data_IF_914775381217
#
_entry.id   IF_914775381217
#
_cell.length_a   1.000
_cell.length_b   1.000
_cell.length_c   1.000
_cell.angle_alpha   90.00
_cell.angle_beta   90.00
_cell.angle_gamma   90.00
#
_symmetry.space_group_name_H-M   'P 1'
#
loop_
_entity.id
_entity.type
_entity.pdbx_description
1 polymer ?
#
# COMPACT_ATOMS: atom_id res chain seq x y z
N UNK A 1 -4.59 -8.69 -17.73
CA UNK A 1 -3.49 -7.67 -18.22
C UNK A 1 -3.49 -6.26 -17.64
N UNK A 2 -2.95 -5.38 -16.78
CA UNK A 2 -3.16 -4.32 -16.80
C UNK A 2 -3.88 -3.05 -18.26
N UNK A 3 -4.83 -2.47 -17.84
CA UNK A 3 -5.31 -1.94 -18.86
C UNK A 3 -4.12 -0.26 -19.05
N UNK A 4 -4.23 0.44 -20.15
CA UNK A 4 -3.43 1.68 -20.22
C UNK A 4 -3.60 2.65 -19.54
N UNK A 5 -4.86 2.68 -19.04
CA UNK A 5 -5.22 3.73 -17.79
C UNK A 5 -5.06 3.18 -16.47
N UNK A 6 -3.81 2.60 -16.14
CA UNK A 6 -3.51 1.97 -14.82
C UNK A 6 -2.16 2.68 -14.64
N UNK A 7 -1.57 2.63 -13.35
CA UNK A 7 -0.44 3.26 -12.91
C UNK A 7 0.04 2.30 -11.54
N UNK A 8 1.18 1.44 -11.73
CA UNK A 8 1.53 1.01 -10.37
C UNK A 8 2.13 2.30 -9.19
N UNK A 9 1.72 2.26 -7.79
CA UNK A 9 2.27 3.22 -6.82
C UNK A 9 2.79 1.95 -5.96
N UNK A 10 4.06 2.29 -5.41
CA UNK A 10 4.72 1.52 -4.43
C UNK A 10 4.42 2.88 -2.94
N UNK A 11 3.58 2.19 -1.95
CA UNK A 11 4.27 2.58 -0.94
C UNK A 11 4.94 2.01 0.15
N UNK A 12 5.57 3.10 0.68
CA UNK A 12 6.58 2.57 1.75
C UNK A 12 6.45 2.28 3.46
N UNK A 13 6.80 1.95 4.17
CA UNK A 13 6.59 1.72 5.88
C UNK A 13 8.28 1.39 5.98
N UNK A 14 8.51 2.73 7.09
CA UNK A 14 10.16 2.51 7.06
C UNK A 14 9.91 1.81 8.73
N UNK A 15 10.43 0.50 9.11
CA UNK A 15 10.64 0.18 9.96
C UNK A 15 11.43 1.44 11.54
N UNK A 16 10.56 1.56 12.66
CA UNK A 16 10.99 2.25 13.47
C UNK A 16 12.19 0.79 14.55
N UNK A 17 13.41 1.51 14.08
CA UNK A 17 14.82 0.90 14.09
C UNK A 17 15.20 -0.49 15.46
N UNK A 18 14.08 -0.80 15.99
CA UNK A 18 13.99 -1.86 17.16
C UNK A 18 13.19 -2.96 17.56
N UNK A 19 12.91 -3.64 15.93
CA UNK A 19 12.33 -4.55 16.60
C UNK A 19 13.64 -6.03 16.25
N UNK A 20 13.78 -6.94 16.67
CA UNK A 20 15.12 -7.48 16.67
C UNK A 20 14.43 -9.00 15.09
N UNK A 21 13.34 -8.85 14.80
CA UNK A 21 13.21 -9.67 13.64
C UNK A 21 13.08 -9.18 12.51
N UNK A 22 13.25 -7.42 12.23
CA UNK A 22 13.60 -7.22 10.98
C UNK A 22 14.57 -6.39 10.38
N UNK A 23 15.75 -7.39 11.03
CA UNK A 23 17.85 -7.01 11.15
C UNK A 23 17.97 -7.12 9.40
N UNK A 24 16.89 -7.74 8.52
CA UNK A 24 17.14 -8.46 7.08
C UNK A 24 16.89 -7.57 6.22
N UNK A 25 15.42 -6.85 6.36
CA UNK A 25 14.17 -6.64 5.35
C UNK A 25 13.89 -5.24 5.69
N UNK A 26 14.76 -3.97 6.30
CA UNK A 26 14.33 -2.78 7.17
C UNK A 26 13.29 -2.13 6.40
N UNK A 27 12.70 -2.43 5.21
CA UNK A 27 11.47 -1.72 4.64
C UNK A 27 10.27 -2.66 4.50
N UNK A 28 9.43 -2.71 4.83
CA UNK A 28 7.99 -2.90 4.14
C UNK A 28 7.08 -2.26 3.04
N UNK A 29 7.00 -2.97 2.37
CA UNK A 29 6.01 -1.91 1.02
C UNK A 29 5.35 -2.53 -0.26
N UNK A 30 3.37 -2.03 -0.69
CA UNK A 30 2.66 -2.86 -1.30
C UNK A 30 3.28 -1.48 -2.20
N UNK A 31 2.94 -2.33 -3.69
CA UNK A 31 2.54 -2.58 -5.00
C UNK A 31 0.82 -2.27 -4.80
N UNK A 32 0.18 -0.62 -5.26
CA UNK A 32 -0.93 -0.61 -5.96
C UNK A 32 -0.78 -0.25 -6.85
N UNK A 33 -1.81 -1.27 -7.92
CA UNK A 33 -2.03 -1.32 -9.47
C UNK A 33 -3.24 -0.11 -9.03
N UNK A 34 -3.57 0.93 -9.62
CA UNK A 34 -4.74 2.16 -9.41
C UNK A 34 -4.72 2.29 -11.07
N UNK A 35 -6.47 2.48 -10.96
CA UNK A 35 -6.91 3.44 -12.14
C UNK A 35 -6.79 4.95 -12.26
N UNK A 36 -5.98 5.63 -13.06
CA UNK A 36 -4.92 6.56 -13.04
C UNK A 36 -6.37 7.96 -12.34
N UNK A 37 -7.58 7.77 -13.22
CA UNK A 37 -8.33 9.23 -13.15
C UNK A 37 -9.14 8.84 -11.94
N UNK A 38 -9.95 7.54 -10.94
CA UNK A 38 -10.36 7.61 -10.32
C UNK A 38 -9.73 6.98 -8.51
N UNK A 39 -8.82 6.56 -9.08
CA UNK A 39 -7.77 6.56 -7.88
C UNK A 39 -8.24 5.04 -7.04
N UNK A 40 -9.26 4.20 -8.21
CA UNK A 40 -9.65 2.86 -7.69
C UNK A 40 -8.69 1.30 -7.58
N UNK A 41 -8.16 0.95 -6.42
CA UNK A 41 -7.64 -0.02 -6.32
C UNK A 41 -7.91 -1.20 -7.36
N UNK A 42 -7.28 -1.47 -7.79
CA UNK A 42 -7.34 -2.74 -8.81
C UNK A 42 -6.87 -3.78 -8.23
N UNK A 43 -5.58 -3.93 -7.71
CA UNK A 43 -5.08 -4.91 -7.09
C UNK A 43 -3.15 -4.63 -6.43
N UNK A 44 -3.61 -5.25 -5.24
CA UNK A 44 -2.12 -4.46 -4.35
C UNK A 44 -1.05 -6.34 -4.74
N UNK A 45 0.18 -5.80 -4.10
CA UNK A 45 0.81 -6.97 -3.52
C UNK A 45 2.02 -6.83 -2.60
N UNK A 46 2.48 -7.25 -2.25
CA UNK A 46 3.46 -6.55 -0.44
C UNK A 46 4.74 -7.61 -0.64
N UNK A 47 5.53 -6.94 0.15
CA UNK A 47 6.94 -7.37 0.35
C UNK A 47 6.64 -8.57 1.80
N UNK A 48 5.54 -8.85 1.92
CA UNK A 48 5.14 -10.41 2.37
C UNK A 48 5.44 -11.84 2.06
N UNK A 49 6.79 -12.83 2.55
CA UNK A 49 7.19 -13.83 2.32
C UNK A 49 5.77 -15.02 2.29
N UNK A 50 4.86 -15.24 2.93
CA UNK A 50 3.97 -15.96 2.68
C UNK A 50 2.59 -15.23 1.54
N UNK A 51 2.56 -16.03 0.89
CA UNK A 51 1.48 -15.59 -0.46
C UNK A 51 -0.27 -15.74 0.16
N UNK A 52 -0.42 -16.38 1.25
CA UNK A 52 -1.70 -16.42 1.43
C UNK A 52 -1.83 -14.99 2.05
N UNK A 53 -0.93 -14.63 3.09
CA UNK A 53 -0.55 -13.31 3.82
C UNK A 53 -1.25 -11.86 2.81
N UNK A 54 -0.40 -12.04 1.42
CA UNK A 54 -0.50 -11.52 0.21
C UNK A 54 -2.09 -11.08 0.01
N UNK A 55 -2.22 -12.59 -0.54
CA UNK A 55 -3.89 -12.71 -0.49
C UNK A 55 -4.92 -12.03 -0.06
N UNK A 56 -4.84 -12.56 1.19
CA UNK A 56 -5.48 -11.92 2.34
C UNK A 56 -5.98 -10.06 2.42
N UNK A 57 -4.46 -9.60 2.67
CA UNK A 57 -4.84 -8.39 2.63
C UNK A 57 -5.18 -7.77 0.72
N UNK A 58 -4.69 -8.12 0.01
CA UNK A 58 -5.30 -7.85 -1.21
C UNK A 58 -6.88 -7.77 -1.25
N UNK A 59 -7.64 -8.48 -0.21
CA UNK A 59 -9.06 -8.57 -0.29
C UNK A 59 -9.23 -7.37 0.48
N UNK A 60 -8.13 -6.38 1.45
CA UNK A 60 -8.90 -5.54 1.84
C UNK A 60 -8.88 -4.24 0.94
N UNK A 61 -7.93 -4.73 -0.01
CA UNK A 61 -7.67 -3.11 -0.26
C UNK A 61 -8.09 -3.33 -2.04
N UNK A 62 -8.66 -4.41 -2.77
CA UNK A 62 -9.30 -4.29 -3.64
C UNK A 62 -10.91 -3.90 -3.96
N UNK A 63 -11.08 -2.81 -5.02
CA UNK A 63 -12.08 -2.22 -5.21
C UNK A 63 -12.49 -1.10 -4.49
N UNK A 64 -11.70 -1.06 -3.83
CA UNK A 64 -11.18 0.97 -2.79
C UNK A 64 -10.46 1.69 -3.36
N UNK A 65 -10.90 3.29 -2.94
CA UNK A 65 -10.10 4.23 -3.48
C UNK A 65 -9.03 4.74 -3.15
N UNK A 66 -7.94 5.01 -3.41
CA UNK A 66 -6.77 5.37 -2.62
C UNK A 66 -6.90 7.04 -1.87
N UNK A 67 -8.44 7.58 -2.65
CA UNK A 67 -8.95 9.03 -1.84
C UNK A 67 -10.25 9.02 -1.04
N UNK A 68 -10.80 8.01 -1.10
CA UNK A 68 -11.89 8.66 -0.33
C UNK A 68 -12.31 7.12 1.03
N UNK A 69 -11.48 6.13 0.37
CA UNK A 69 -11.85 4.95 1.07
C UNK A 69 -10.77 4.66 2.40
N UNK A 70 -9.79 5.59 3.05
CA UNK A 70 -8.71 5.36 3.42
C UNK A 70 -8.57 5.55 4.95
N UNK A 71 -10.12 5.69 5.45
CA UNK A 71 -10.45 5.34 7.17
C UNK A 71 -11.29 3.94 6.70
N UNK A 72 -11.89 3.44 5.82
CA UNK A 72 -12.58 1.97 5.59
C UNK A 72 -11.31 1.40 5.75
N UNK A 73 -10.43 1.24 5.13
CA UNK A 73 -8.76 0.72 4.81
C UNK A 73 -8.64 0.29 6.63
N UNK A 74 -8.33 1.64 6.91
CA UNK A 74 -7.59 1.52 8.13
C UNK A 74 -8.86 0.75 9.46
N UNK A 75 -9.31 0.77 9.14
CA UNK A 75 -10.26 -0.14 10.44
C UNK A 75 -10.32 -1.45 9.57
N UNK A 76 -10.39 -1.57 8.78
CA UNK A 76 -10.79 -3.15 7.76
C UNK A 76 -9.63 -3.78 8.61
N UNK A 77 -8.16 -2.96 8.45
CA UNK A 77 -6.47 -3.91 8.41
C UNK A 77 -6.74 -4.03 10.35
N UNK A 78 -7.03 -2.60 10.47
CA UNK A 78 -7.06 -3.26 12.32
C UNK A 78 -7.74 -4.01 12.87
N UNK A 79 -9.34 -4.45 12.21
CA UNK A 79 -9.90 -5.68 12.72
C UNK A 79 -10.01 -6.62 11.89
N UNK A 80 -9.26 -6.88 10.93
CA UNK A 80 -8.87 -8.31 10.40
C UNK A 80 -7.59 -8.71 9.78
N UNK A 81 -6.37 -8.04 10.22
CA UNK A 81 -4.92 -8.11 10.33
C UNK A 81 -4.75 -8.22 10.80
N UNK A 82 -4.62 -9.48 12.06
CA UNK A 82 -3.87 -9.36 13.60
C UNK A 82 -2.05 -9.84 13.16
N UNK A 83 -1.46 -9.80 12.66
CA UNK A 83 -0.13 -9.82 12.41
C UNK A 83 0.71 -8.26 12.52
N UNK A 84 1.91 -8.41 13.13
CA UNK A 84 2.95 -7.94 13.87
C UNK A 84 2.94 -6.20 12.85
N UNK A 85 3.32 -6.63 11.18
CA UNK A 85 2.74 -5.73 10.41
C UNK A 85 1.58 -4.59 9.70
N UNK A 86 0.99 -5.01 10.94
CA UNK A 86 -0.49 -4.16 10.81
C UNK A 86 0.01 -2.43 10.80
N UNK A 87 0.94 -2.13 11.92
CA UNK A 87 0.91 -0.16 11.46
C UNK A 87 2.08 -0.12 10.11
N UNK A 88 2.56 -1.58 9.83
CA UNK A 88 3.60 -0.86 8.70
C UNK A 88 2.59 -1.00 7.30
N UNK A 89 1.49 -1.68 7.42
CA UNK A 89 0.48 -1.45 5.89
C UNK A 89 -0.31 -0.02 5.99
N UNK A 90 -0.79 0.51 7.15
CA UNK A 90 -1.31 1.34 7.32
C UNK A 90 -0.55 2.61 6.85
N UNK A 91 0.71 2.83 7.12
CA UNK A 91 1.68 3.36 6.41
C UNK A 91 1.98 3.18 5.26
N UNK A 92 2.86 2.09 4.77
CA UNK A 92 2.87 1.81 3.38
C UNK A 92 1.92 2.50 2.93
N UNK A 93 0.19 2.37 2.96
CA UNK A 93 -0.72 2.85 2.28
C UNK A 93 -1.34 4.44 2.38
N UNK A 94 -0.70 4.81 3.60
CA UNK A 94 -0.88 6.28 3.58
C UNK A 94 0.33 6.87 2.78
N UNK A 95 1.65 6.39 2.59
CA UNK A 95 2.63 6.94 1.66
C UNK A 95 2.12 6.73 0.19
N UNK A 96 1.59 5.62 -0.32
CA UNK A 96 0.82 5.52 -1.44
C UNK A 96 -0.15 6.52 -2.01
N UNK A 97 -1.32 6.80 -1.21
CA UNK A 97 -2.12 7.97 -0.79
C UNK A 97 -1.38 9.23 -1.35
N UNK A 98 -0.56 9.28 -0.34
CA UNK A 98 0.31 10.83 -0.62
C UNK A 98 1.20 10.92 -2.39
N UNK A 99 1.72 10.32 -2.68
CA UNK A 99 2.00 9.64 -4.15
C UNK A 99 1.26 9.88 -5.13
N UNK A 100 -0.23 9.36 -4.60
CA UNK A 100 -0.93 9.26 -6.08
C UNK A 100 -1.76 10.95 -5.56
N UNK A 101 -1.86 11.54 -4.80
CA UNK A 101 -2.49 12.72 -5.10
C UNK A 101 -1.16 13.62 -5.08
N UNK A 102 0.04 13.74 -5.23
CA UNK A 102 0.75 14.07 -6.28
C UNK A 102 1.54 14.22 -7.68
N UNK A 103 0.48 12.89 -7.98
CA UNK A 103 0.42 12.37 -9.56
C UNK A 103 -0.82 13.29 -9.85
N UNK A 104 -1.75 13.10 -9.00
CA UNK A 104 -2.97 13.74 -9.62
C UNK A 104 -3.05 15.53 -9.85
N UNK A 105 -2.18 15.83 -8.92
CA UNK A 105 -1.73 17.67 -9.02
C UNK A 105 -0.69 17.66 -9.79
N UNK A 106 -0.54 16.77 -10.88
CA UNK A 106 0.96 16.94 -11.81
C UNK A 106 2.11 17.32 -11.17
N UNK A 107 2.59 16.23 -10.08
CA UNK A 107 3.86 16.72 -9.34
C UNK A 107 4.21 15.37 -9.34
N UNK A 108 5.51 15.84 -10.43
CA UNK A 108 6.01 14.53 -10.34
C UNK A 108 7.04 14.30 -8.83
N UNK A 109 6.86 12.93 -8.93
CA UNK A 109 7.23 12.00 -7.51
C UNK A 109 8.80 11.64 -7.75
N UNK A 110 9.73 12.12 -6.68
CA UNK A 110 10.85 11.43 -7.05
C UNK A 110 10.96 10.01 -5.92
N UNK A 111 11.41 9.23 -7.19
CA UNK A 111 11.61 8.19 -6.77
C UNK A 111 13.18 7.75 -5.59
N UNK A 112 12.73 7.91 -4.53
CA UNK A 112 13.27 8.24 -3.45
C UNK A 112 13.99 6.75 -3.51
N UNK A 113 15.69 6.50 -3.73
CA UNK A 113 16.73 5.14 -3.53
C UNK A 113 16.40 4.72 -2.16
#
# INVERSE_FOLDING_TARGET
MFGPNTICIVGDAKSPQNDAVTHQYGRFSICFVVDKDSGNIITCSSTFAISLTNDFITTIFSNKSLTTDGEIIRVEVENRYFGASQKAIIVAFKDAQKKYNSIKKGIHVQVTE
#
